data_IF_078300964775
#
_entry.id   IF_078300964775
#
_cell.length_a   1.000
_cell.length_b   1.000
_cell.length_c   1.000
_cell.angle_alpha   90.00
_cell.angle_beta   90.00
_cell.angle_gamma   90.00
#
_symmetry.space_group_name_H-M   'P 1'
#
loop_
_entity.id
_entity.type
_entity.pdbx_description
1 polymer ?
#
# COMPACT_ATOMS: atom_id res chain seq x y z
N UNK A 1 17.00 13.65 -7.34
CA UNK A 1 15.89 14.37 -6.47
C UNK A 1 15.73 12.84 -6.06
N UNK A 2 15.84 12.80 -4.91
CA UNK A 2 15.37 11.57 -3.99
C UNK A 2 13.28 11.58 -3.72
N UNK A 3 12.84 10.88 -4.48
CA UNK A 3 11.35 10.94 -4.49
C UNK A 3 10.88 10.30 -2.92
N UNK A 4 10.67 11.00 -2.31
CA UNK A 4 9.96 10.57 -0.66
C UNK A 4 9.35 9.67 -0.83
N UNK A 5 9.45 8.61 -0.54
CA UNK A 5 8.26 7.64 -0.62
C UNK A 5 7.39 7.89 1.06
N UNK A 6 6.60 7.11 0.95
CA UNK A 6 5.61 6.94 1.87
C UNK A 6 5.44 5.81 2.51
N UNK A 7 6.01 5.73 3.95
CA UNK A 7 5.75 4.88 5.03
C UNK A 7 4.30 4.81 5.72
N UNK A 8 3.61 3.42 5.75
CA UNK A 8 2.36 3.15 6.09
C UNK A 8 2.72 2.83 7.85
N UNK A 9 1.85 3.87 8.50
CA UNK A 9 2.07 4.61 9.80
C UNK A 9 1.56 2.80 10.45
N UNK A 10 0.72 2.76 9.82
CA UNK A 10 -0.32 1.27 10.53
C UNK A 10 -0.91 0.33 9.38
N UNK A 11 -1.18 -0.57 9.69
CA UNK A 11 -2.08 -1.62 8.53
C UNK A 11 -2.54 -3.06 8.77
N UNK A 12 -3.28 -3.63 8.24
CA UNK A 12 -4.08 -4.72 8.72
C UNK A 12 -4.56 -4.97 7.61
N UNK A 13 -4.97 -6.81 7.50
CA UNK A 13 -5.72 -7.13 6.38
C UNK A 13 -7.24 -7.64 7.27
N UNK A 14 -7.89 -7.27 6.22
CA UNK A 14 -9.61 -7.13 6.19
C UNK A 14 -10.29 -7.79 4.58
N UNK A 15 -11.54 -8.28 5.23
CA UNK A 15 -12.71 -8.17 3.76
C UNK A 15 -13.27 -7.32 3.76
N UNK A 16 -13.37 -7.65 2.15
CA UNK A 16 -14.39 -6.32 1.66
C UNK A 16 -14.90 -7.04 0.20
N UNK A 17 -16.53 -7.40 0.13
CA UNK A 17 -16.90 -8.47 -0.15
C UNK A 17 -16.98 -9.32 -1.10
N UNK A 18 -15.72 -10.13 -0.29
CA UNK A 18 -14.98 -11.40 -0.17
C UNK A 18 -13.37 -11.36 -1.09
N UNK A 19 -13.13 -9.97 -1.13
CA UNK A 19 -11.62 -9.69 -1.71
C UNK A 19 -10.93 -9.28 -0.45
N UNK A 20 -9.60 -10.12 -0.63
CA UNK A 20 -8.61 -10.13 0.38
C UNK A 20 -8.32 -8.53 0.51
N UNK A 21 -8.06 -7.75 1.56
CA UNK A 21 -7.82 -6.31 1.62
C UNK A 21 -6.95 -5.68 2.42
N UNK A 22 -5.87 -5.54 2.22
CA UNK A 22 -4.60 -4.47 2.89
C UNK A 22 -4.86 -3.06 3.15
N UNK A 23 -5.60 -3.40 4.29
CA UNK A 23 -5.49 -1.68 4.42
C UNK A 23 -4.60 -0.90 5.20
N UNK A 24 -4.28 0.71 4.80
CA UNK A 24 -2.96 0.66 4.96
C UNK A 24 -3.28 2.34 5.58
N UNK A 25 -3.16 2.86 6.56
CA UNK A 25 -2.88 4.29 7.41
C UNK A 25 -1.29 5.29 6.68
N UNK A 26 -1.92 5.84 5.94
CA UNK A 26 -0.89 6.51 5.53
C UNK A 26 -1.19 8.27 5.88
N UNK A 27 -1.13 8.77 7.01
CA UNK A 27 -1.41 10.50 6.77
C UNK A 27 -1.22 10.90 6.32
N UNK A 28 0.28 11.47 5.68
CA UNK A 28 0.80 12.19 4.63
C UNK A 28 0.21 12.11 3.41
N UNK A 29 -0.18 11.26 3.04
CA UNK A 29 -0.99 11.10 1.65
C UNK A 29 -2.74 11.71 1.13
N UNK A 30 -2.75 12.88 2.51
CA UNK A 30 -4.14 13.45 3.02
C UNK A 30 -4.33 14.05 1.60
N UNK A 31 -3.26 14.99 1.10
CA UNK A 31 -3.68 15.48 -0.77
C UNK A 31 -4.39 14.67 -1.51
N UNK A 32 -4.31 13.70 -1.61
CA UNK A 32 -4.64 11.98 -2.38
C UNK A 32 -5.81 11.92 -2.31
N UNK A 33 -6.72 11.55 -0.84
CA UNK A 33 -7.48 10.61 -0.71
C UNK A 33 -8.79 10.60 -1.20
N UNK A 34 -8.91 12.37 -1.60
CA UNK A 34 -10.40 12.25 -2.37
C UNK A 34 -10.37 12.40 -3.93
N UNK A 35 -8.78 11.93 -4.00
CA UNK A 35 -8.73 11.66 -5.81
C UNK A 35 -9.64 10.08 -6.37
N UNK A 36 -10.85 10.65 -7.07
CA UNK A 36 -11.16 9.27 -7.59
C UNK A 36 -9.92 8.82 -8.13
N UNK A 37 -9.37 7.50 -8.07
CA UNK A 37 -8.95 6.59 -9.00
C UNK A 37 -9.70 6.12 -10.16
N UNK A 38 -9.44 6.49 -11.64
CA UNK A 38 -10.38 6.06 -13.09
C UNK A 38 -9.42 5.39 -13.70
N UNK A 39 -7.75 5.02 -13.16
CA UNK A 39 -6.96 4.30 -13.76
C UNK A 39 -5.75 4.13 -13.06
N UNK A 40 -4.82 3.32 -12.79
CA UNK A 40 -3.83 3.14 -12.40
C UNK A 40 -2.95 1.94 -12.80
N UNK A 41 -1.65 2.12 -12.78
CA UNK A 41 -0.62 0.60 -12.67
C UNK A 41 0.16 1.00 -11.58
N UNK A 42 1.18 -0.24 -11.27
CA UNK A 42 1.76 -0.63 -9.95
C UNK A 42 2.93 -1.20 -10.57
N UNK A 43 4.09 -1.31 -9.59
CA UNK A 43 5.13 -1.69 -9.60
C UNK A 43 5.56 -2.03 -8.69
N UNK A 44 6.21 -3.37 -7.85
CA UNK A 44 7.14 -3.90 -6.89
C UNK A 44 8.58 -3.54 -7.22
N UNK A 45 9.26 -3.11 -6.33
CA UNK A 45 10.64 -3.29 -6.56
C UNK A 45 10.96 -3.65 -4.69
N UNK A 46 12.45 -3.93 -4.57
CA UNK A 46 13.27 -4.51 -3.97
C UNK A 46 14.35 -4.19 -3.19
N UNK A 47 14.03 -2.84 -2.19
CA UNK A 47 15.18 -1.81 -2.20
C UNK A 47 16.15 -2.54 -0.62
N UNK A 48 17.73 -3.15 -1.23
CA UNK A 48 18.23 -3.99 -0.67
C UNK A 48 19.07 -3.19 0.67
N UNK A 49 18.99 -1.85 0.22
CA UNK A 49 19.84 -1.22 1.34
C UNK A 49 19.02 -0.75 2.32
N UNK A 50 17.82 -0.39 2.22
CA UNK A 50 16.52 -0.42 2.99
C UNK A 50 16.13 -1.51 3.73
N UNK A 51 16.78 -2.15 3.01
CA UNK A 51 15.67 -3.80 3.55
C UNK A 51 14.28 -3.41 3.24
N UNK A 52 13.68 -2.88 2.20
CA UNK A 52 12.18 -2.87 1.87
C UNK A 52 11.49 -3.05 0.96
N UNK A 53 10.36 -3.41 0.88
CA UNK A 53 9.97 -3.47 -0.40
C UNK A 53 9.11 -2.09 -0.60
N UNK A 54 8.89 -1.95 -2.04
CA UNK A 54 8.35 -0.43 -2.49
C UNK A 54 7.40 -0.81 -3.30
N UNK A 55 6.24 -0.04 -2.97
CA UNK A 55 5.09 -0.31 -4.09
C UNK A 55 4.76 0.97 -5.00
N UNK A 56 5.36 1.35 -5.71
CA UNK A 56 5.25 2.40 -6.75
C UNK A 56 3.95 2.24 -7.49
N UNK A 57 2.81 2.70 -6.74
CA UNK A 57 1.41 3.58 -7.17
C UNK A 57 1.57 4.56 -8.25
N UNK A 58 1.10 4.60 -9.43
CA UNK A 58 0.93 5.58 -10.69
C UNK A 58 -0.82 5.84 -10.88
N UNK A 59 -1.32 6.50 -10.74
CA UNK A 59 -2.95 7.02 -11.25
C UNK A 59 -3.38 7.65 -11.68
N UNK A 60 -4.21 7.66 -12.30
CA UNK A 60 -4.75 9.24 -13.07
C UNK A 60 -3.26 9.79 -13.95
N UNK A 61 -2.51 8.86 -14.24
CA UNK A 61 -1.75 9.23 -15.14
C UNK A 61 -0.80 10.37 -14.54
N UNK A 62 -0.99 10.78 -13.68
CA UNK A 62 -0.35 11.95 -12.86
C UNK A 62 0.23 12.55 -11.62
N UNK A 63 -0.40 11.15 -11.06
CA UNK A 63 0.11 10.78 -9.45
C UNK A 63 0.77 9.82 -9.23
N UNK A 64 1.96 10.09 -8.33
CA UNK A 64 2.47 8.93 -8.07
C UNK A 64 2.92 8.91 -6.71
N UNK A 65 2.77 7.45 -6.07
CA UNK A 65 2.60 7.31 -4.57
C UNK A 65 3.61 6.05 -4.64
N UNK A 66 5.15 6.04 -3.95
CA UNK A 66 6.06 5.19 -3.70
C UNK A 66 5.84 4.55 -2.23
N UNK A 67 4.69 3.72 -1.80
CA UNK A 67 4.43 2.95 -0.71
C UNK A 67 5.84 2.09 -0.23
N UNK A 68 6.15 2.56 0.94
CA UNK A 68 7.62 1.89 1.36
C UNK A 68 7.13 1.08 2.55
N UNK A 69 7.19 -0.24 2.47
CA UNK A 69 7.07 -1.36 3.56
C UNK A 69 8.44 -2.41 3.85
N UNK A 70 9.21 -0.82 5.11
CA UNK A 70 10.65 -1.50 5.49
C UNK A 70 10.37 -3.13 6.50
N UNK A 71 11.16 -4.16 6.29
CA UNK A 71 10.89 -5.40 6.97
C UNK A 71 10.13 -5.28 8.46
N UNK A 72 10.86 -4.71 9.38
CA UNK A 72 10.22 -4.77 10.68
C UNK A 72 8.76 -4.27 10.55
N UNK A 73 8.35 -3.50 10.02
CA UNK A 73 7.02 -3.11 10.55
C UNK A 73 6.05 -3.37 9.55
N UNK A 74 5.41 -2.24 8.80
CA UNK A 74 4.75 -2.60 7.54
C UNK A 74 4.97 -3.70 6.88
N UNK A 75 6.27 -3.75 6.53
CA UNK A 75 6.81 -5.40 5.52
C UNK A 75 6.52 -6.13 6.35
N UNK A 76 6.04 -6.83 7.82
CA UNK A 76 5.67 -7.70 8.51
C UNK A 76 4.29 -8.27 7.71
N UNK A 77 3.52 -7.03 7.25
CA UNK A 77 2.01 -7.44 6.57
C UNK A 77 2.45 -7.83 5.19
N UNK A 78 3.11 -7.89 4.72
CA UNK A 78 3.31 -8.49 3.47
C UNK A 78 4.25 -10.11 3.46
N UNK A 79 4.25 -10.59 4.63
CA UNK A 79 4.61 -11.96 5.10
C UNK A 79 2.88 -13.06 5.44
N UNK A 80 1.82 -12.03 5.50
CA UNK A 80 0.67 -12.81 5.62
C UNK A 80 0.36 -13.84 4.58
N UNK A 81 -0.03 -14.68 4.48
CA UNK A 81 -0.90 -15.86 4.21
C UNK A 81 -1.32 -15.17 3.05
N UNK A 82 -2.28 -14.06 3.08
CA UNK A 82 -3.20 -13.07 2.16
C UNK A 82 -2.14 -12.17 1.39
N UNK A 83 -1.06 -12.09 1.35
CA UNK A 83 0.07 -11.37 0.77
C UNK A 83 0.51 -11.98 -0.47
N UNK A 84 0.28 -13.72 -0.82
CA UNK A 84 0.32 -14.63 -1.60
C UNK A 84 -0.24 -14.32 -2.85
N UNK A 85 -1.29 -14.19 -2.51
CA UNK A 85 -2.69 -14.41 -3.27
C UNK A 85 -2.76 -12.79 -4.27
N UNK A 86 -3.67 -12.51 -4.83
CA UNK A 86 -4.34 -11.44 -5.52
C UNK A 86 -5.69 -10.97 -4.58
N UNK A 87 -4.99 -9.28 -4.11
CA UNK A 87 -5.60 -8.59 -3.25
C UNK A 87 -6.05 -7.25 -3.37
N UNK A 88 -6.21 -6.63 -2.80
CA UNK A 88 -6.65 -5.49 -3.02
C UNK A 88 -5.68 -4.13 -2.34
N UNK A 89 -5.34 -2.79 -2.34
CA UNK A 89 -4.94 -1.86 -0.88
C UNK A 89 -5.88 -1.14 -1.14
N UNK A 90 -6.28 -1.03 0.38
CA UNK A 90 -7.25 0.38 0.56
C UNK A 90 -6.19 1.75 1.15
N UNK A 91 -6.01 2.75 1.03
CA UNK A 91 -5.25 3.33 1.72
C UNK A 91 -6.51 4.98 2.53
N UNK A 92 -5.61 5.02 3.68
CA UNK A 92 -6.57 6.11 4.10
C UNK A 92 -5.34 7.29 4.98
N UNK A 93 -5.89 8.44 4.84
CA UNK A 93 -5.20 9.55 5.47
C UNK A 93 -5.15 9.82 7.31
N UNK A 94 -5.94 8.86 7.49
CA UNK A 94 -6.38 8.81 9.00
C UNK A 94 -5.47 7.69 9.97
N UNK A 95 -5.31 7.93 11.11
CA UNK A 95 -5.39 6.32 11.93
C UNK A 95 -6.41 5.98 12.35
N UNK A 96 -6.40 4.29 11.72
CA UNK A 96 -7.24 3.28 11.71
C UNK A 96 -8.12 3.47 12.99
N UNK A 97 -7.66 3.18 14.16
CA UNK A 97 -8.62 3.83 15.59
C UNK A 97 -9.51 5.16 15.06
N UNK A 98 -9.35 5.89 13.94
CA UNK A 98 -10.27 7.07 14.01
C UNK A 98 -10.87 7.08 12.74
N UNK A 99 -11.06 5.14 11.97
CA UNK A 99 -11.61 4.87 10.95
C UNK A 99 -13.33 4.77 11.02
N UNK A 100 -14.19 5.91 10.87
CA UNK A 100 -15.12 6.43 10.30
C UNK A 100 -16.14 5.63 9.23
N UNK A 101 -17.68 4.97 8.99
CA UNK A 101 -18.06 4.37 7.90
C UNK A 101 -17.99 5.20 6.98
N UNK A 102 -17.87 6.13 6.77
CA UNK A 102 -17.83 7.48 5.48
C UNK A 102 -16.25 7.75 5.41
N UNK A 103 -15.29 7.21 5.94
CA UNK A 103 -13.97 7.37 6.23
C UNK A 103 -13.44 7.28 3.85
N UNK A 104 -12.63 8.55 3.58
CA UNK A 104 -12.30 8.17 2.41
C UNK A 104 -11.28 7.44 2.54
N UNK A 105 -11.41 6.63 1.15
CA UNK A 105 -9.89 5.72 1.11
C UNK A 105 -9.08 6.24 -0.66
N UNK A 106 -8.64 5.28 -1.16
CA UNK A 106 -7.79 4.99 -2.08
C UNK A 106 -8.15 3.91 -2.50
N UNK A 107 -8.56 2.90 -3.69
CA UNK A 107 -8.85 1.55 -3.57
C UNK A 107 -7.99 1.45 -4.95
N UNK A 108 -7.07 0.26 -4.64
CA UNK A 108 -6.55 -0.41 -5.76
C UNK A 108 -6.72 -1.60 -5.75
N UNK A 109 -7.60 -2.22 -6.77
CA UNK A 109 -8.00 -3.53 -6.88
C UNK A 109 -6.49 -4.77 -7.21
N UNK A 110 -7.32 -5.73 -7.11
CA UNK A 110 -6.15 -6.61 -7.92
C UNK A 110 -4.71 -6.61 -8.07
N UNK A 111 -3.76 -6.04 -6.70
CA UNK A 111 -2.38 -6.26 -7.05
C UNK A 111 -1.74 -7.66 -6.92
N UNK A 112 -0.79 -8.02 -7.65
CA UNK A 112 -0.10 -9.25 -6.64
C UNK A 112 1.10 -8.69 -6.47
N UNK A 113 1.47 -9.25 -4.94
CA UNK A 113 3.14 -8.84 -4.55
C UNK A 113 4.28 -9.67 -5.38
N UNK A 114 5.05 -9.21 -6.09
CA UNK A 114 6.22 -9.76 -7.04
C UNK A 114 7.35 -9.34 -5.68
N UNK A 115 7.70 -10.89 -5.06
CA UNK A 115 8.38 -11.67 -4.12
C UNK A 115 9.98 -10.89 -4.78
N UNK A 116 10.84 -10.48 -4.04
CA UNK A 116 12.54 -10.76 -4.91
C UNK A 116 12.83 -11.89 -3.87
N UNK A 117 13.64 -12.81 -4.51
CA UNK A 117 14.80 -13.70 -3.93
C UNK A 117 15.83 -12.94 -2.89
N UNK A 118 15.97 -11.81 -3.21
CA UNK A 118 17.10 -10.81 -2.60
C UNK A 118 16.92 -10.93 -1.59
N UNK A 119 14.98 -10.60 -1.24
CA UNK A 119 14.51 -10.09 0.17
C UNK A 119 14.94 -11.19 1.57
N UNK A 120 14.73 -12.40 1.43
CA UNK A 120 14.95 -13.61 1.86
C UNK A 120 14.03 -13.63 2.81
N UNK A 121 12.80 -12.61 2.99
CA UNK A 121 11.93 -13.38 4.44
C UNK A 121 10.80 -12.91 2.88
#
# INVERSE_FOLDING_TARGET
>A
MSKEGFVPEDGGWTQSKGDKVLLLSVPTLQKYIEVSVKKFSYKWLYNRELTSYILDLTFNDEHNIPLIFPQTHAGQLLLDADAYEEFSIAIIASPLEKMEDDTAYLYFPKINLKRSIHAKW
#
